data_IF_958609250338
#
_entry.id   IF_958609250338
#
_cell.length_a   1.000
_cell.length_b   1.000
_cell.length_c   1.000
_cell.angle_alpha   90.00
_cell.angle_beta   90.00
_cell.angle_gamma   90.00
#
_symmetry.space_group_name_H-M   'P 1'
#
loop_
_entity.id
_entity.type
_entity.pdbx_description
1 polymer ?
#
# COMPACT_ATOMS: atom_id res chain seq x y z
N UNK A 1 4.60 -26.53 -8.55
CA UNK A 1 3.71 -25.87 -7.34
C UNK A 1 3.89 -24.88 -7.88
N UNK A 2 2.64 -23.93 -7.44
CA UNK A 2 2.12 -22.47 -7.83
C UNK A 2 1.89 -21.90 -6.33
N UNK A 3 2.76 -20.85 -6.42
CA UNK A 3 2.29 -19.84 -4.75
C UNK A 3 1.89 -18.95 -5.27
N UNK A 4 0.88 -18.59 -4.22
CA UNK A 4 0.37 -17.21 -4.27
C UNK A 4 0.90 -16.31 -3.72
N UNK A 5 1.07 -15.33 -4.20
CA UNK A 5 2.18 -13.82 -3.47
C UNK A 5 0.82 -13.16 -3.59
N UNK A 6 0.02 -12.36 -2.24
CA UNK A 6 -0.48 -10.97 -2.67
C UNK A 6 0.77 -9.77 -2.61
N UNK A 7 0.36 -8.73 -3.56
CA UNK A 7 0.73 -7.71 -3.71
C UNK A 7 -0.01 -6.38 -3.75
N UNK A 8 0.17 -5.60 -2.87
CA UNK A 8 -0.31 -4.01 -2.54
C UNK A 8 0.25 -3.33 -3.17
N UNK A 9 -0.18 -2.54 -4.37
CA UNK A 9 0.66 -1.78 -5.51
C UNK A 9 0.09 -0.15 -4.98
N UNK A 10 1.02 0.16 -3.80
CA UNK A 10 0.85 1.58 -3.50
C UNK A 10 1.38 2.42 -4.33
N UNK A 11 1.44 3.68 -4.32
CA UNK A 11 1.83 4.86 -5.14
C UNK A 11 3.04 5.19 -4.20
N UNK A 12 3.29 4.80 -3.11
CA UNK A 12 4.36 5.28 -2.42
C UNK A 12 5.30 4.41 -1.95
N UNK A 13 4.22 2.68 -1.56
CA UNK A 13 5.23 1.88 -1.52
C UNK A 13 5.15 0.03 -2.68
N UNK A 14 5.26 -0.48 -2.75
CA UNK A 14 5.25 -2.19 -3.37
C UNK A 14 5.03 -2.96 -2.03
N UNK A 15 4.13 -3.22 -1.92
CA UNK A 15 4.06 -4.15 -0.28
C UNK A 15 3.75 -5.47 -1.04
N UNK A 16 4.13 -7.11 0.04
CA UNK A 16 3.63 -8.20 -0.27
C UNK A 16 3.69 -8.45 1.19
N UNK A 17 3.76 -10.19 1.73
CA UNK A 17 3.30 -10.31 2.52
C UNK A 17 4.68 -10.77 3.79
N UNK A 18 5.95 -10.12 2.85
CA UNK A 18 7.19 -10.63 4.10
C UNK A 18 8.06 -9.20 3.45
N UNK A 19 7.63 -8.52 2.34
CA UNK A 19 8.57 -7.61 1.89
C UNK A 19 7.52 -6.05 1.61
N UNK A 20 8.33 -5.22 1.84
CA UNK A 20 8.25 -3.66 1.13
C UNK A 20 9.29 -3.09 0.74
N UNK A 21 8.85 -2.26 -0.02
CA UNK A 21 9.83 -1.49 -1.00
C UNK A 21 9.27 -0.01 -1.59
N UNK A 22 9.96 0.78 -1.65
CA UNK A 22 9.29 2.19 -2.42
C UNK A 22 8.53 2.21 -3.65
N UNK A 23 7.74 2.50 -4.00
CA UNK A 23 7.12 2.36 -5.51
C UNK A 23 7.92 2.92 -6.66
N UNK A 24 9.11 3.59 -6.42
CA UNK A 24 9.66 4.27 -7.18
C UNK A 24 10.51 3.44 -8.26
N UNK A 25 10.60 3.82 -9.70
CA UNK A 25 11.51 2.95 -10.60
C UNK A 25 11.94 4.07 -11.52
N UNK A 26 13.49 3.80 -11.80
CA UNK A 26 14.22 5.07 -12.42
C UNK A 26 14.77 3.66 -14.20
N UNK A 27 14.23 4.10 -15.17
CA UNK A 27 14.75 3.31 -16.09
C UNK A 27 16.06 4.13 -16.48
N UNK A 28 17.31 2.98 -17.17
CA UNK A 28 18.54 3.26 -17.42
C UNK A 28 18.29 2.41 -18.67
N UNK A 29 17.83 2.35 -19.73
CA UNK A 29 17.45 1.61 -20.89
C UNK A 29 18.62 0.49 -20.80
N UNK A 30 19.51 0.74 -21.93
CA UNK A 30 20.21 -0.86 -22.31
C UNK A 30 21.57 -0.29 -21.28
N UNK A 31 21.57 0.59 -20.45
CA UNK A 31 23.21 0.88 -20.11
C UNK A 31 22.92 0.28 -18.46
N UNK A 32 23.57 -0.59 -18.29
CA UNK A 32 23.87 -1.12 -16.95
C UNK A 32 23.92 0.07 -15.98
N UNK A 33 23.54 0.14 -14.50
CA UNK A 33 23.65 1.15 -13.67
C UNK A 33 24.85 0.28 -12.97
N UNK A 34 25.37 1.46 -12.19
CA UNK A 34 26.41 1.11 -11.16
C UNK A 34 25.81 0.29 -9.78
N UNK A 35 24.39 0.58 -9.26
CA UNK A 35 24.13 -0.05 -8.17
C UNK A 35 23.54 -1.43 -8.88
N UNK A 36 23.39 -2.34 -7.67
CA UNK A 36 22.68 -3.83 -8.29
C UNK A 36 21.36 -4.22 -7.00
N UNK A 37 21.37 -2.77 -5.97
CA UNK A 37 20.45 -3.33 -5.30
C UNK A 37 19.12 -2.32 -5.81
N UNK A 38 18.23 -3.60 -6.03
CA UNK A 38 16.64 -3.64 -6.67
C UNK A 38 17.17 -3.02 -8.10
N UNK A 39 18.08 -4.04 -8.86
CA UNK A 39 18.47 -4.13 -10.02
C UNK A 39 17.59 -5.19 -10.93
N UNK A 40 16.91 -4.34 -12.13
CA UNK A 40 16.10 -5.46 -12.63
C UNK A 40 16.11 -5.85 -13.95
N UNK A 41 16.68 -6.40 -14.50
CA UNK A 41 17.22 -6.57 -15.70
C UNK A 41 15.96 -7.60 -16.87
N UNK A 42 15.11 -6.60 -17.37
CA UNK A 42 14.15 -7.42 -18.34
C UNK A 42 14.18 -6.62 -19.77
N UNK A 43 14.06 -7.60 -20.68
CA UNK A 43 13.47 -7.18 -22.13
C UNK A 43 15.13 -6.37 -22.67
N UNK A 44 15.87 -6.77 -22.14
CA UNK A 44 17.40 -5.80 -22.55
C UNK A 44 17.34 -4.61 -22.32
N UNK A 45 16.22 -4.48 -21.14
CA UNK A 45 17.00 -2.97 -20.26
C UNK A 45 16.83 -3.12 -18.90
N UNK A 46 17.60 -1.81 -18.69
CA UNK A 46 17.79 -2.05 -16.73
C UNK A 46 17.36 -1.10 -16.53
N UNK A 47 16.51 -1.08 -15.02
CA UNK A 47 15.20 -0.77 -14.09
C UNK A 47 16.24 -0.71 -12.57
N UNK A 48 16.23 0.49 -11.89
CA UNK A 48 16.27 0.18 -10.45
C UNK A 48 14.98 0.04 -9.69
N UNK A 49 14.21 -0.42 -8.95
CA UNK A 49 12.99 -0.70 -8.74
C UNK A 49 13.47 -0.27 -6.77
N UNK A 50 12.69 0.41 -6.20
CA UNK A 50 13.32 0.73 -4.85
C UNK A 50 13.27 2.44 -4.31
N UNK A 51 13.39 2.96 -5.16
CA UNK A 51 13.98 4.42 -5.31
C UNK A 51 13.26 5.66 -5.52
N UNK A 52 12.97 6.07 -4.79
CA UNK A 52 12.04 7.27 -4.63
C UNK A 52 9.95 6.73 -5.09
N UNK A 53 9.82 7.30 -5.63
CA UNK A 53 8.25 8.03 -5.91
C UNK A 53 7.68 7.45 -7.00
N UNK A 54 6.77 6.29 -7.66
CA UNK A 54 6.07 6.79 -8.52
C UNK A 54 5.28 8.61 -9.01
N UNK A 55 5.28 8.66 -10.10
CA UNK A 55 4.23 9.91 -10.84
C UNK A 55 2.85 9.43 -10.12
N UNK A 56 2.04 10.31 -9.29
CA UNK A 56 0.99 10.01 -9.29
C UNK A 56 -0.03 9.95 -10.34
N UNK A 57 -0.91 9.02 -10.52
CA UNK A 57 -1.55 8.88 -11.85
C UNK A 57 -2.17 7.95 -11.69
N UNK A 58 -3.86 8.32 -11.94
CA UNK A 58 -4.95 7.46 -10.99
C UNK A 58 -4.98 5.96 -12.27
N UNK A 59 -4.25 6.26 -13.43
CA UNK A 59 -4.47 4.39 -14.04
C UNK A 59 -3.06 4.03 -13.94
N UNK A 60 -3.01 3.07 -13.19
CA UNK A 60 -1.80 1.89 -12.91
C UNK A 60 -1.11 1.26 -14.28
N UNK A 61 -2.12 1.48 -14.99
CA UNK A 61 -1.73 0.40 -16.31
C UNK A 61 -1.17 1.41 -18.05
N UNK A 62 -0.80 2.57 -17.46
CA UNK A 62 -0.88 3.54 -18.25
C UNK A 62 0.90 3.43 -18.86
N UNK A 63 1.25 2.54 -17.79
CA UNK A 63 2.84 2.73 -18.78
C UNK A 63 3.35 1.06 -18.06
N UNK A 64 4.81 0.22 -18.13
CA UNK A 64 5.15 -0.62 -17.63
C UNK A 64 5.65 -0.26 -16.31
N UNK A 65 5.76 0.57 -15.71
CA UNK A 65 6.35 0.88 -14.37
C UNK A 65 5.74 -0.25 -13.06
N UNK A 66 4.27 -0.31 -12.81
CA UNK A 66 4.02 -1.21 -11.66
C UNK A 66 3.85 -3.04 -12.15
N UNK A 67 4.16 -3.41 -13.72
CA UNK A 67 4.78 -4.60 -13.88
C UNK A 67 5.90 -4.78 -13.39
N UNK A 68 6.57 -3.91 -13.97
CA UNK A 68 8.32 -4.03 -13.52
C UNK A 68 8.34 -4.25 -12.12
N UNK A 69 7.65 -3.19 -11.14
CA UNK A 69 7.70 -3.53 -9.41
C UNK A 69 6.89 -4.69 -9.49
N UNK A 70 6.02 -4.70 -10.23
CA UNK A 70 5.53 -6.71 -9.94
C UNK A 70 6.68 -7.59 -9.67
N UNK A 71 7.30 -7.51 -10.96
CA UNK A 71 8.52 -8.55 -11.10
C UNK A 71 9.18 -8.65 -10.01
N UNK A 72 10.12 -7.28 -9.49
CA UNK A 72 10.35 -7.31 -8.66
C UNK A 72 10.20 -7.64 -7.06
N UNK A 73 8.81 -7.55 -6.81
CA UNK A 73 7.93 -7.75 -5.57
C UNK A 73 7.52 -9.45 -5.72
N UNK A 74 8.25 -10.20 -6.93
CA UNK A 74 7.90 -11.43 -7.05
C UNK A 74 9.25 -12.07 -6.52
N UNK A 75 10.54 -11.73 -7.09
CA UNK A 75 11.54 -12.05 -6.90
C UNK A 75 11.93 -11.65 -5.22
N UNK A 76 11.89 -10.53 -4.91
CA UNK A 76 11.89 -10.60 -3.13
C UNK A 76 11.09 -11.40 -2.70
N UNK A 77 9.92 -11.87 -3.13
CA UNK A 77 8.86 -13.11 -2.21
C UNK A 77 9.41 -13.93 -2.62
N UNK A 78 9.96 -14.82 -3.69
CA UNK A 78 10.74 -15.92 -3.72
C UNK A 78 11.87 -15.96 -3.21
N UNK A 79 12.95 -14.70 -2.98
CA UNK A 79 13.75 -14.70 -1.95
C UNK A 79 13.94 -15.54 -0.46
N UNK A 80 12.96 -14.38 0.16
CA UNK A 80 12.35 -14.15 1.26
C UNK A 80 11.79 -15.60 1.68
N UNK A 81 11.05 -16.24 0.69
CA UNK A 81 10.41 -17.56 1.10
C UNK A 81 11.56 -19.10 0.78
N UNK A 82 12.51 -18.71 0.31
CA UNK A 82 14.03 -19.54 -0.42
C UNK A 82 13.31 -20.46 -1.34
N UNK A 83 12.36 -19.68 -1.97
CA UNK A 83 11.81 -20.75 -3.03
C UNK A 83 12.79 -20.57 -4.53
N UNK A 84 12.75 -22.20 -5.29
CA UNK A 84 13.49 -21.67 -6.30
C UNK A 84 12.77 -20.87 -7.20
N UNK A 85 14.13 -20.11 -8.25
CA UNK A 85 13.31 -19.03 -8.94
C UNK A 85 12.44 -19.19 -10.35
N UNK A 86 12.81 -20.68 -10.87
CA UNK A 86 11.97 -21.05 -11.57
C UNK A 86 10.72 -21.46 -11.10
N UNK A 87 9.18 -20.81 -11.29
CA UNK A 87 8.05 -21.41 -10.74
C UNK A 87 7.25 -20.81 -11.33
N UNK A 88 5.66 -21.04 -11.41
CA UNK A 88 4.60 -20.47 -10.91
C UNK A 88 3.70 -19.96 -9.69
N UNK A 89 3.30 -18.88 -10.25
CA UNK A 89 3.40 -17.34 -9.37
C UNK A 89 1.06 -17.68 -9.43
N UNK A 90 1.05 -17.15 -8.76
CA UNK A 90 -0.53 -16.79 -8.83
C UNK A 90 -0.75 -15.87 -8.16
N UNK A 91 -0.97 -14.30 -8.40
CA UNK A 91 -0.99 -12.81 -8.07
C UNK A 91 -2.10 -12.85 -7.60
N UNK A 92 -2.16 -12.28 -6.28
CA UNK A 92 -3.57 -11.45 -5.82
C UNK A 92 -3.15 -10.24 -5.35
N UNK A 93 -4.07 -9.36 -6.06
CA UNK A 93 -3.49 -7.76 -5.97
C UNK A 93 -4.93 -6.79 -5.71
N UNK A 94 -4.55 -5.88 -5.22
CA UNK A 94 -6.19 -4.60 -4.54
C UNK A 94 -6.32 -3.47 -5.09
N UNK A 95 -7.80 -2.92 -5.69
CA UNK A 95 -7.91 -1.53 -6.17
C UNK A 95 -9.03 -1.12 -5.26
N UNK A 96 -8.96 -0.10 -4.82
CA UNK A 96 -9.98 1.10 -4.34
C UNK A 96 -10.83 0.60 -4.20
N UNK A 97 -12.29 1.13 -3.50
CA UNK A 97 -13.65 0.54 -3.87
C UNK A 97 -14.28 1.28 -4.58
N UNK A 98 -14.12 2.21 -4.56
CA UNK A 98 -14.28 3.50 -5.78
C UNK A 98 -14.07 3.41 -6.92
N UNK A 99 -12.91 2.45 -7.29
CA UNK A 99 -12.86 2.43 -9.13
C UNK A 99 -12.63 0.92 -9.36
N UNK A 100 -12.99 0.04 -8.48
CA UNK A 100 -13.17 -1.71 -8.08
C UNK A 100 -13.49 -2.40 -9.89
N UNK A 101 -14.88 -1.50 -9.54
CA UNK A 101 -15.78 -2.42 -10.83
C UNK A 101 -15.02 -1.77 -11.93
N UNK A 102 -14.73 -0.51 -12.09
CA UNK A 102 -14.09 -0.13 -13.80
C UNK A 102 -12.93 -0.75 -14.25
N UNK A 103 -11.78 -1.06 -13.19
CA UNK A 103 -10.73 -1.04 -13.19
C UNK A 103 -9.63 -2.32 -13.03
N UNK A 104 -11.06 -3.50 -12.46
CA UNK A 104 -10.13 -4.89 -12.23
C UNK A 104 -9.77 -5.41 -13.40
N UNK A 105 -10.95 -5.30 -14.41
CA UNK A 105 -10.96 -6.19 -15.97
C UNK A 105 -9.22 -5.59 -16.03
N UNK A 106 -9.20 -4.35 -16.66
CA UNK A 106 -8.22 -3.95 -17.42
C UNK A 106 -6.50 -4.10 -16.37
N UNK A 107 -6.60 -4.19 -14.74
CA UNK A 107 -5.48 -4.14 -14.19
C UNK A 107 -5.14 -5.76 -14.27
N UNK A 108 -5.93 -6.62 -13.85
CA UNK A 108 -5.90 -7.84 -14.14
C UNK A 108 -5.20 -8.28 -15.60
N UNK A 109 -5.68 -7.82 -16.46
CA UNK A 109 -4.91 -8.22 -17.50
C UNK A 109 -2.93 -7.56 -17.93
N UNK A 110 -3.83 -6.29 -17.35
CA UNK A 110 -2.26 -5.58 -17.75
C UNK A 110 -0.60 -6.41 -16.75
N UNK A 111 -1.22 -6.63 -15.47
CA UNK A 111 -0.45 -7.75 -14.81
C UNK A 111 -0.34 -9.57 -15.15
N UNK A 112 -1.63 -9.94 -15.96
CA UNK A 112 -1.47 -11.22 -16.35
C UNK A 112 -0.80 -11.62 -17.82
N UNK A 113 -0.87 -10.31 -18.57
CA UNK A 113 -0.03 -10.50 -19.89
C UNK A 113 -0.47 -11.58 -20.77
N UNK A 114 0.67 -12.68 -20.16
CA UNK A 114 0.55 -14.12 -20.56
C UNK A 114 0.70 -15.15 -20.00
N UNK A 115 0.39 -16.44 -20.27
CA UNK A 115 0.41 -17.49 -19.60
C UNK A 115 1.96 -18.10 -20.00
N UNK A 116 2.61 -17.34 -20.65
CA UNK A 116 3.97 -17.85 -21.23
C UNK A 116 5.52 -17.54 -20.00
N UNK A 117 6.01 -18.45 -19.40
CA UNK A 117 7.31 -17.90 -18.96
C UNK A 117 7.44 -16.40 -19.12
N UNK A 118 7.70 -15.93 -18.30
CA UNK A 118 8.45 -14.25 -18.07
C UNK A 118 10.15 -14.64 -17.49
N UNK A 119 11.48 -14.43 -18.57
CA UNK A 119 12.06 -14.44 -17.81
C UNK A 119 13.15 -13.06 -17.59
N UNK A 120 13.66 -12.86 -16.45
CA UNK A 120 14.42 -11.87 -16.07
C UNK A 120 14.99 -11.66 -15.00
N UNK A 121 16.11 -10.55 -14.93
CA UNK A 121 17.13 -11.07 -13.92
C UNK A 121 17.08 -9.47 -12.77
N UNK A 122 17.20 -10.48 -11.75
CA UNK A 122 16.41 -9.13 -11.09
C UNK A 122 17.89 -9.61 -9.25
N UNK A 123 18.85 -8.37 -8.92
CA UNK A 123 19.98 -8.09 -8.26
C UNK A 123 21.01 -9.64 -8.69
N UNK A 124 20.81 -9.56 -9.95
CA UNK A 124 21.81 -10.61 -10.45
C UNK A 124 21.50 -12.15 -10.42
N UNK A 125 20.40 -12.57 -10.03
CA UNK A 125 19.35 -13.69 -9.84
C UNK A 125 18.57 -13.91 -10.78
N UNK A 126 18.70 -14.96 -12.17
CA UNK A 126 17.66 -15.38 -13.15
C UNK A 126 16.67 -15.60 -12.50
N UNK A 127 15.00 -15.31 -13.07
CA UNK A 127 14.26 -15.44 -12.73
C UNK A 127 13.44 -16.10 -13.92
N UNK A 128 12.42 -17.15 -14.46
CA UNK A 128 12.08 -18.23 -14.95
C UNK A 128 10.23 -18.31 -14.33
N UNK A 129 9.07 -17.06 -14.66
CA UNK A 129 8.46 -17.08 -13.84
C UNK A 129 7.11 -17.53 -14.25
N UNK A 130 5.94 -17.97 -14.27
CA UNK A 130 4.80 -18.07 -14.86
C UNK A 130 3.77 -17.71 -14.10
N UNK A 131 2.79 -16.24 -14.46
CA UNK A 131 1.99 -15.84 -13.83
C UNK A 131 0.64 -17.06 -14.49
N UNK A 132 0.57 -17.56 -13.55
CA UNK A 132 -0.79 -18.61 -14.23
C UNK A 132 -2.55 -17.83 -13.93
N UNK A 133 -2.51 -16.92 -12.84
CA UNK A 133 -3.89 -16.26 -12.53
C UNK A 133 -3.21 -14.59 -11.72
N UNK A 134 -4.56 -13.89 -12.15
CA UNK A 134 -4.66 -12.59 -11.29
C UNK A 134 -5.36 -12.67 -10.91
N UNK A 135 -6.12 -13.13 -9.72
CA UNK A 135 -6.95 -12.49 -8.69
C UNK A 135 -6.85 -10.73 -7.81
N UNK A 136 -8.24 -10.17 -7.94
CA UNK A 136 -8.42 -8.65 -7.56
C UNK A 136 -9.30 -8.50 -6.81
N UNK A 137 -8.96 -7.83 -5.65
CA UNK A 137 -9.75 -7.60 -4.61
C UNK A 137 -10.05 -6.16 -4.24
N UNK A 138 -10.94 -5.96 -3.29
CA UNK A 138 -11.09 -4.71 -2.49
C UNK A 138 -10.03 -4.43 -1.78
N UNK A 139 -9.19 -3.31 -1.91
CA UNK A 139 -8.45 -2.86 -0.90
C UNK A 139 -9.25 -2.76 0.30
N UNK A 140 -7.95 -2.71 1.14
CA UNK A 140 -8.66 -2.33 2.88
C UNK A 140 -9.96 -3.67 3.52
N UNK A 141 -10.93 -4.09 2.22
CA UNK A 141 -11.67 -4.54 2.82
C UNK A 141 -11.24 -6.05 3.18
N UNK A 142 -10.34 -6.83 2.28
CA UNK A 142 -9.43 -7.72 2.30
C UNK A 142 -8.78 -7.95 3.44
N UNK A 143 -7.75 -7.29 3.63
CA UNK A 143 -7.47 -6.65 4.91
C UNK A 143 -8.24 -6.73 6.26
N UNK A 144 -9.33 -6.18 6.02
CA UNK A 144 -10.09 -6.35 7.48
C UNK A 144 -10.65 -8.05 7.41
N UNK A 145 -10.97 -8.33 6.65
CA UNK A 145 -11.37 -10.06 6.34
C UNK A 145 -10.32 -10.86 7.08
N UNK A 146 -9.03 -10.20 7.27
CA UNK A 146 -7.88 -11.02 8.04
C UNK A 146 -8.30 -11.40 10.00
N UNK A 147 -9.26 -10.31 10.09
CA UNK A 147 -9.47 -9.96 11.55
C UNK A 147 -11.00 -10.09 11.57
N UNK A 148 -11.33 -11.54 11.55
CA UNK A 148 -13.05 -11.80 11.31
C UNK A 148 -13.84 -11.49 12.90
N UNK A 149 -13.05 -11.39 13.61
CA UNK A 149 -13.64 -10.89 15.22
C UNK A 149 -13.91 -9.69 15.27
N UNK A 150 -13.25 -8.59 14.62
CA UNK A 150 -13.58 -7.11 14.36
C UNK A 150 -14.96 -7.27 13.93
N UNK A 151 -15.21 -8.20 12.50
CA UNK A 151 -16.43 -8.13 11.66
C UNK A 151 -17.78 -8.58 12.98
N UNK A 152 -17.57 -9.07 13.52
CA UNK A 152 -18.41 -9.91 14.07
C UNK A 152 -19.08 -8.71 15.47
N UNK A 153 -17.68 -8.57 16.27
CA UNK A 153 -18.28 -7.53 17.17
C UNK A 153 -19.05 -6.09 17.33
N UNK A 154 -19.10 -5.78 15.67
CA UNK A 154 -19.35 -4.63 15.66
C UNK A 154 -20.65 -4.45 14.65
N UNK A 155 -22.13 -3.94 14.55
CA UNK A 155 -22.99 -3.89 13.58
C UNK A 155 -22.87 -3.31 11.95
N UNK A 156 -22.18 -1.49 12.90
CA UNK A 156 -21.53 -0.81 11.81
C UNK A 156 -19.91 -0.38 12.01
N UNK A 157 -19.57 0.29 11.51
CA UNK A 157 -17.77 0.21 11.50
C UNK A 157 -17.69 0.90 10.03
N UNK A 158 -16.23 1.98 10.50
CA UNK A 158 -15.61 2.59 9.17
C UNK A 158 -14.35 2.07 8.97
N UNK A 159 -14.77 1.19 7.85
CA UNK A 159 -13.36 1.24 7.48
C UNK A 159 -12.17 2.89 6.72
N UNK A 160 -11.04 2.66 7.26
CA UNK A 160 -10.14 3.90 6.92
C UNK A 160 -9.03 3.35 6.05
N UNK A 161 -9.04 3.70 4.87
CA UNK A 161 -7.62 3.01 4.58
C UNK A 161 -6.40 4.08 3.97
N UNK A 162 -5.46 4.74 4.72
CA UNK A 162 -4.64 4.98 4.75
C UNK A 162 -3.89 4.58 3.68
N UNK A 163 -4.06 5.12 2.50
CA UNK A 163 -2.68 5.40 1.75
C UNK A 163 -1.87 6.09 1.08
N UNK A 164 -0.78 5.94 0.35
CA UNK A 164 0.04 7.23 -0.15
C UNK A 164 -0.32 8.29 -0.66
N UNK A 165 -1.50 8.22 -1.58
CA UNK A 165 -2.19 9.33 -2.70
C UNK A 165 -3.78 9.91 -1.46
N UNK A 166 -4.32 8.39 -1.27
CA UNK A 166 -5.50 8.26 -1.03
C UNK A 166 -5.92 8.00 0.23
N UNK A 167 -6.78 8.65 0.58
CA UNK A 167 -7.64 7.58 2.43
C UNK A 167 -8.54 6.93 1.94
N UNK A 168 -9.05 5.96 1.45
CA UNK A 168 -10.22 5.26 1.40
C UNK A 168 -11.20 5.04 2.51
N UNK A 169 -12.50 5.31 2.52
CA UNK A 169 -13.19 5.26 3.52
C UNK A 169 -14.25 4.57 2.67
N UNK A 170 -15.00 3.48 3.44
CA UNK A 170 -15.80 2.99 3.67
C UNK A 170 -16.84 2.25 4.59
N UNK A 171 -17.91 2.32 4.67
CA UNK A 171 -18.41 2.04 5.49
C UNK A 171 -18.89 0.41 5.71
N UNK A 172 -18.77 -0.36 6.72
CA UNK A 172 -18.97 -1.83 6.92
C UNK A 172 -20.36 -2.38 7.76
N UNK A 173 -21.43 -2.69 7.22
CA UNK A 173 -22.90 -2.90 7.95
C UNK A 173 -22.86 -4.62 8.01
N UNK A 174 -22.72 -5.47 9.38
CA UNK A 174 -22.99 -7.11 9.60
C UNK A 174 -21.88 -7.53 8.86
N UNK A 175 -20.42 -6.97 8.85
CA UNK A 175 -19.59 -7.97 7.88
C UNK A 175 -19.60 -7.36 5.83
N UNK A 176 -20.59 -6.78 5.85
CA UNK A 176 -20.69 -6.23 4.29
C UNK A 176 -19.95 -5.16 3.68
N UNK A 177 -19.53 -4.70 2.98
CA UNK A 177 -19.11 -3.39 2.33
C UNK A 177 -20.15 -2.63 1.91
N UNK A 178 -20.76 -1.48 2.45
CA UNK A 178 -21.94 -0.41 1.72
C UNK A 178 -21.28 0.46 0.75
N UNK A 179 -21.23 -0.31 -0.74
CA UNK A 179 -20.70 0.14 -1.83
C UNK A 179 -20.63 1.68 -2.07
N UNK A 180 -22.24 2.33 -1.62
CA UNK A 180 -22.44 3.84 -2.09
C UNK A 180 -21.57 4.82 -0.60
N UNK A 181 -21.43 4.44 -0.06
CA UNK A 181 -20.43 4.81 1.38
C UNK A 181 -19.32 4.98 0.82
N UNK A 182 -18.91 4.70 -0.26
CA UNK A 182 -17.35 4.27 -0.71
C UNK A 182 -16.48 5.82 -1.24
N UNK A 183 -15.57 6.45 -0.45
CA UNK A 183 -15.19 7.69 -0.63
C UNK A 183 -13.82 7.65 -0.87
N UNK A 184 -12.98 8.35 -1.79
CA UNK A 184 -11.59 8.59 -1.44
C UNK A 184 -10.78 10.00 -1.18
N UNK A 185 -10.44 10.21 -0.16
CA UNK A 185 -10.26 11.57 0.25
C UNK A 185 -8.48 11.38 -0.47
N UNK A 186 -8.31 12.95 -1.10
CA UNK A 186 -6.85 13.31 -1.26
C UNK A 186 -6.21 13.30 -0.35
N UNK A 187 -6.19 12.93 0.89
CA UNK A 187 -4.96 13.41 1.90
C UNK A 187 -4.45 12.10 2.64
N UNK A 188 -3.90 11.69 1.41
CA UNK A 188 -2.48 10.21 1.95
C UNK A 188 -1.41 10.82 2.35
N UNK A 189 -0.29 10.32 2.56
CA UNK A 189 0.65 9.98 3.40
C UNK A 189 1.65 11.13 2.48
N UNK A 190 1.24 10.93 1.46
CA UNK A 190 2.83 12.06 0.65
C UNK A 190 2.57 13.41 0.73
N UNK A 191 1.07 13.68 0.63
CA UNK A 191 0.53 15.39 1.15
C UNK A 191 1.05 15.80 2.36
N UNK A 192 1.12 14.94 3.46
CA UNK A 192 1.52 15.26 4.60
C UNK A 192 3.04 15.20 5.05
N UNK A 193 3.48 14.45 3.98
CA UNK A 193 5.01 14.42 4.20
C UNK A 193 5.61 15.38 3.36
N UNK A 194 4.90 15.96 2.32
CA UNK A 194 5.02 17.37 1.54
C UNK A 194 4.85 18.70 2.31
N UNK A 195 3.39 18.44 2.43
CA UNK A 195 3.20 19.52 3.70
C UNK A 195 4.41 20.08 5.26
N UNK A 196 4.80 18.68 5.44
CA UNK A 196 5.59 18.78 6.46
C UNK A 196 7.44 19.64 5.92
N UNK A 197 7.36 18.89 5.02
CA UNK A 197 8.90 19.49 3.98
C UNK A 197 9.03 20.86 4.14
N UNK A 198 7.69 21.10 3.60
CA UNK A 198 7.54 22.86 3.36
C UNK A 198 7.68 23.67 4.80
N UNK A 199 6.56 23.46 5.64
CA UNK A 199 6.53 23.92 6.66
C UNK A 199 8.00 24.13 7.74
N UNK A 200 8.94 22.75 7.57
CA UNK A 200 10.16 22.60 7.89
C UNK A 200 11.33 23.95 7.08
N UNK A 201 11.21 23.90 5.72
CA UNK A 201 11.98 24.59 5.14
C UNK A 201 11.30 26.17 5.37
N UNK A 202 10.47 26.54 5.71
CA UNK A 202 9.93 28.19 5.96
C UNK A 202 10.13 28.34 7.17
N UNK A 203 10.41 27.78 8.31
CA UNK A 203 10.50 27.77 9.67
C UNK A 203 11.72 27.76 10.06
N UNK A 204 12.50 27.17 9.73
CA UNK A 204 13.93 26.49 9.58
C UNK A 204 15.27 26.99 8.39
N UNK A 205 14.67 27.12 7.40
CA UNK A 205 15.44 26.57 6.11
C UNK A 205 16.06 25.82 5.53
N UNK A 206 15.48 24.74 6.26
CA UNK A 206 16.45 23.23 6.25
C UNK A 206 15.60 22.60 5.70
N UNK A 207 16.06 21.36 4.67
CA UNK A 207 15.05 20.53 3.70
C UNK A 207 15.39 19.38 3.90
N UNK A 208 14.69 18.43 4.62
CA UNK A 208 14.44 17.10 4.82
C UNK A 208 14.43 16.11 3.69
N UNK A 209 14.81 14.75 3.68
CA UNK A 209 14.59 13.91 3.07
C UNK A 209 13.42 13.02 3.73
N UNK A 210 12.37 12.22 2.79
CA UNK A 210 11.21 11.62 3.03
C UNK A 210 11.36 10.82 4.15
N UNK A 211 12.79 10.02 4.31
CA UNK A 211 13.07 9.01 5.55
C UNK A 211 13.24 10.08 6.69
N UNK A 212 13.96 10.62 6.46
CA UNK A 212 13.46 11.59 8.33
C UNK A 212 12.61 11.97 8.60
N UNK A 213 11.42 12.44 7.74
CA UNK A 213 10.50 13.00 8.05
C UNK A 213 9.40 11.38 8.60
N UNK A 214 9.28 10.13 8.04
CA UNK A 214 8.94 9.43 7.81
C UNK A 214 9.25 8.53 9.09
N UNK A 215 10.55 8.71 9.68
CA UNK A 215 11.56 7.92 10.81
C UNK A 215 11.00 9.01 11.79
N UNK A 216 10.82 10.37 12.00
CA UNK A 216 10.20 11.24 13.18
C UNK A 216 8.73 11.31 12.85
N UNK A 217 7.93 10.86 11.58
CA UNK A 217 6.00 10.56 12.22
C UNK A 217 6.19 9.04 12.82
N UNK A 218 6.64 8.17 12.60
CA UNK A 218 7.02 7.02 13.48
C UNK A 218 7.70 6.88 14.84
N UNK A 219 8.31 7.77 15.24
CA UNK A 219 8.41 8.39 16.24
C UNK A 219 10.01 7.71 16.49
N UNK A 220 10.57 6.63 15.15
CA UNK A 220 12.18 6.90 15.36
C UNK A 220 12.86 7.87 15.41
N UNK A 221 14.32 7.59 16.18
CA UNK A 221 15.53 8.24 16.03
C UNK A 221 15.74 8.96 14.93
N UNK A 222 15.69 9.85 14.28
CA UNK A 222 16.59 11.00 13.45
C UNK A 222 17.87 11.64 14.21
N UNK A 223 18.32 12.24 13.69
CA UNK A 223 19.10 13.39 14.10
C UNK A 223 18.71 14.31 13.57
N UNK A 224 17.87 15.48 14.41
CA UNK A 224 17.50 17.01 14.17
C UNK A 224 17.20 17.74 15.20
N UNK A 225 17.57 18.94 15.17
CA UNK A 225 17.08 19.33 16.37
C UNK A 225 15.90 19.79 16.97
N UNK A 226 15.38 19.87 18.25
CA UNK A 226 13.91 19.51 18.74
C UNK A 226 13.43 20.16 17.53
N UNK A 227 13.56 21.75 17.63
CA UNK A 227 12.54 22.41 16.41
C UNK A 227 11.87 21.99 15.59
N UNK A 228 13.02 21.31 14.78
CA UNK A 228 12.93 20.63 13.91
C UNK A 228 11.62 19.26 14.07
N UNK A 229 12.01 18.76 15.06
CA UNK A 229 11.42 18.06 15.74
C UNK A 229 9.46 18.10 16.12
N UNK A 230 9.52 19.41 16.82
CA UNK A 230 8.31 19.60 16.99
C UNK A 230 7.60 20.19 15.92
N UNK A 231 8.48 20.75 14.93
CA UNK A 231 7.53 20.99 14.00
C UNK A 231 7.05 19.98 13.13
N UNK A 232 7.75 18.81 12.79
CA UNK A 232 7.04 17.65 12.03
C UNK A 232 5.64 17.12 13.21
N UNK A 233 6.04 17.15 14.32
CA UNK A 233 4.95 16.63 15.55
C UNK A 233 3.89 17.39 15.59
N UNK A 234 3.94 18.78 15.38
CA UNK A 234 2.77 19.75 15.30
C UNK A 234 2.05 19.38 13.77
N UNK A 235 2.60 19.10 12.80
CA UNK A 235 2.13 18.81 11.68
C UNK A 235 1.36 17.86 11.27
N UNK A 236 2.33 16.50 12.12
CA UNK A 236 1.41 15.22 12.33
C UNK A 236 0.25 15.30 12.97
N UNK A 237 0.10 16.03 14.47
CA UNK A 237 -1.16 16.41 14.35
C UNK A 237 -2.45 17.52 13.87
N UNK A 238 -1.64 18.43 13.16
CA UNK A 238 -2.58 19.02 11.91
C UNK A 238 -2.92 18.00 10.86
N UNK A 239 -2.12 17.46 10.47
CA UNK A 239 -2.85 16.16 9.61
C UNK A 239 -4.04 15.07 9.97
N UNK A 240 -3.63 14.98 11.09
CA UNK A 240 -4.75 13.68 12.13
C UNK A 240 -6.18 14.42 12.30
N UNK A 241 -5.98 16.13 12.88
CA UNK A 241 -7.18 16.52 12.96
C UNK A 241 -7.99 16.54 11.79
N UNK A 242 -6.95 17.24 10.63
CA UNK A 242 -7.31 17.61 9.03
C UNK A 242 -8.42 16.48 8.57
N UNK A 243 -7.77 15.48 8.86
CA UNK A 243 -8.04 13.60 8.26
C UNK A 243 -9.27 13.46 8.87
N UNK A 244 -9.58 13.71 10.21
CA UNK A 244 -10.68 14.14 11.35
C UNK A 244 -11.81 14.61 10.63
N UNK A 245 -11.72 15.70 10.27
CA UNK A 245 -12.45 16.47 9.57
C UNK A 245 -12.83 16.24 8.50
N UNK A 246 -12.53 15.91 7.94
CA UNK A 246 -12.91 15.84 5.96
C UNK A 246 -13.29 14.08 6.33
N UNK A 247 -12.87 13.43 7.13
CA UNK A 247 -14.21 12.04 7.38
C UNK A 247 -15.21 12.07 7.98
N UNK A 248 -15.73 13.41 8.79
CA UNK A 248 -16.85 13.75 9.38
C UNK A 248 -17.61 14.64 8.10
N UNK A 249 -16.78 15.83 7.61
CA UNK A 249 -17.37 16.14 6.32
C UNK A 249 -18.35 14.80 5.27
N UNK A 250 -17.44 13.82 5.26
CA UNK A 250 -17.75 12.83 4.42
C UNK A 250 -19.25 11.98 4.58
N UNK A 251 -19.88 12.67 5.32
CA UNK A 251 -20.78 12.10 6.28
C UNK A 251 -20.61 10.84 7.45
N UNK A 252 -19.20 10.27 7.26
CA UNK A 252 -19.03 9.44 8.48
C UNK A 252 -19.36 9.97 9.99
N UNK A 253 -20.00 9.94 11.05
CA UNK A 253 -20.66 10.07 12.69
C UNK A 253 -19.16 9.58 13.40
N UNK A 254 -17.61 9.86 13.70
CA UNK A 254 -17.03 9.06 14.04
C UNK A 254 -16.82 9.13 15.83
N UNK A 255 -18.06 9.74 16.23
CA UNK A 255 -18.11 10.03 17.75
C UNK A 255 -19.64 8.69 17.72
N UNK A 256 -20.28 8.15 16.63
CA UNK A 256 -20.82 6.93 16.60
C UNK A 256 -20.68 5.92 16.07
N UNK A 257 -19.91 5.72 14.91
CA UNK A 257 -19.44 4.85 15.04
C UNK A 257 -17.61 4.54 14.92
N UNK A 258 -17.30 2.73 15.16
CA UNK A 258 -16.05 2.45 15.49
C UNK A 258 -15.48 2.71 14.01
N UNK A 259 -14.03 3.39 14.32
CA UNK A 259 -13.35 3.56 13.07
C UNK A 259 -12.21 2.29 12.91
N UNK A 260 -11.90 1.32 12.01
CA UNK A 260 -11.00 0.75 11.90
C UNK A 260 -9.94 1.33 10.58
N UNK A 261 -8.62 1.78 11.32
CA UNK A 261 -7.84 1.90 10.61
C UNK A 261 -6.52 1.60 10.13
N UNK A 262 -6.23 0.89 8.67
CA UNK A 262 -5.20 0.37 8.07
C UNK A 262 -4.10 0.95 7.10
N UNK A 263 -3.33 0.89 6.67
CA UNK A 263 -2.02 1.67 5.99
C UNK A 263 -1.18 1.78 6.56
N UNK A 264 -0.25 2.62 5.55
CA UNK A 264 0.99 3.14 6.19
C UNK A 264 0.95 4.42 6.91
N UNK A 265 -0.03 4.99 7.04
CA UNK A 265 -0.74 6.46 7.21
C UNK A 265 -1.46 5.68 8.84
N UNK A 266 -1.82 4.87 8.91
CA UNK A 266 -2.86 4.35 10.12
C UNK A 266 -1.65 4.84 11.52
N UNK A 267 -0.12 4.48 11.52
CA UNK A 267 1.00 4.19 12.81
C UNK A 267 0.98 6.36 13.08
N UNK A 268 0.56 6.89 12.14
CA UNK A 268 1.14 8.65 12.27
C UNK A 268 -0.29 9.01 12.73
N UNK A 269 -1.45 8.07 12.35
CA UNK A 269 -2.84 8.74 13.19
C UNK A 269 -2.58 8.57 14.48
N UNK A 270 -2.29 6.93 14.64
CA UNK A 270 -2.18 6.45 15.95
C UNK A 270 -1.61 7.27 16.98
N UNK A 271 -0.52 7.84 16.43
CA UNK A 271 0.19 8.73 17.34
C UNK A 271 0.11 10.00 17.97
N UNK A 272 -0.85 10.73 17.04
CA UNK A 272 -1.05 12.01 17.07
C UNK A 272 -2.79 12.33 16.99
N UNK A 273 -3.49 11.16 17.63
CA UNK A 273 -4.66 10.99 18.26
C UNK A 273 -4.85 11.65 18.89
N UNK A 274 -5.65 12.20 19.99
CA UNK A 274 -5.78 12.41 21.31
C UNK A 274 -7.28 12.38 21.98
N UNK A 275 -7.50 11.63 23.00
CA UNK A 275 -8.66 11.31 24.05
C UNK A 275 -9.56 12.77 23.43
N UNK A 276 -9.43 14.22 23.27
CA UNK A 276 -10.12 15.09 23.24
C UNK A 276 -11.20 15.06 21.81
N UNK A 277 -10.15 14.09 21.06
CA UNK A 277 -10.97 14.22 19.54
C UNK A 277 -12.21 13.52 19.82
N UNK A 278 -12.76 13.42 20.99
CA UNK A 278 -13.88 12.39 21.13
C UNK A 278 -14.70 11.16 20.33
N UNK A 279 -13.41 10.35 19.62
CA UNK A 279 -13.86 9.28 18.80
C UNK A 279 -14.98 8.43 19.70
N UNK A 280 -15.41 7.80 18.95
CA UNK A 280 -16.39 6.29 19.54
C UNK A 280 -15.72 4.82 20.07
N UNK A 281 -14.89 4.70 19.14
CA UNK A 281 -13.80 3.64 19.44
C UNK A 281 -12.94 3.65 17.88
N UNK A 282 -11.32 3.55 18.51
CA UNK A 282 -10.59 3.28 17.00
C UNK A 282 -9.84 2.32 17.55
N UNK A 283 -9.56 1.49 15.90
CA UNK A 283 -8.80 0.26 16.27
C UNK A 283 -7.65 0.16 14.93
N UNK A 284 -6.58 0.39 15.00
CA UNK A 284 -5.42 0.08 14.13
C UNK A 284 -4.74 -0.84 13.73
N UNK A 285 -5.03 -1.42 12.67
CA UNK A 285 -4.01 -2.59 12.03
C UNK A 285 -2.60 -1.91 11.93
N UNK A 286 -1.44 -1.63 12.17
CA UNK A 286 -0.62 -1.19 12.01
C UNK A 286 0.37 -1.69 10.84
N UNK A 287 0.21 -3.38 11.23
CA UNK A 287 1.00 -4.07 9.70
C UNK A 287 0.86 -3.19 8.36
N UNK A 288 1.66 -2.71 7.85
CA UNK A 288 1.69 -1.65 6.82
C UNK A 288 1.11 -2.75 5.50
N UNK A 289 1.67 -4.10 5.76
CA UNK A 289 1.63 -5.16 4.64
C UNK A 289 -0.09 -5.98 4.77
N UNK A 290 -0.68 -5.18 5.59
CA UNK A 290 -2.11 -6.02 6.07
C UNK A 290 -2.84 -6.53 4.62
N UNK A 291 -2.84 -5.20 3.74
CA UNK A 291 -3.61 -5.41 2.36
C UNK A 291 -2.80 -6.79 1.72
N UNK A 292 -1.83 -6.49 1.70
CA UNK A 292 -1.51 -7.92 0.53
C UNK A 292 -1.68 -9.28 1.51
N UNK A 293 -1.53 -9.11 2.47
CA UNK A 293 -1.72 -10.92 3.57
C UNK A 293 -3.29 -10.99 3.10
N UNK A 294 -4.19 -9.85 3.24
CA UNK A 294 -5.18 -9.93 2.94
C UNK A 294 -5.89 -10.56 1.72
N UNK A 295 -5.21 -10.15 0.56
CA UNK A 295 -5.17 -10.21 -0.73
C UNK A 295 -4.67 -11.92 -1.09
N UNK A 296 -3.62 -12.35 -0.46
CA UNK A 296 -2.99 -13.82 -0.63
C UNK A 296 -4.17 -14.55 0.55
N UNK A 297 -4.50 -14.55 1.52
CA UNK A 297 -5.80 -15.27 2.15
C UNK A 297 -6.92 -15.38 1.25
N UNK A 298 -7.34 -14.11 1.04
CA UNK A 298 -8.57 -13.85 -0.36
C UNK A 298 -8.76 -15.32 -1.45
N UNK A 299 -7.26 -15.04 -1.61
CA UNK A 299 -7.45 -16.27 -3.18
C UNK A 299 -7.00 -17.47 -2.64
N UNK A 300 -6.30 -17.36 -1.81
CA UNK A 300 -6.08 -18.82 -0.93
C UNK A 300 -7.88 -19.45 -0.33
N UNK A 301 -8.48 -18.49 0.26
CA UNK A 301 -9.85 -19.02 0.27
C UNK A 301 -10.54 -19.47 -0.69
N UNK A 302 -10.64 -18.47 -1.97
CA UNK A 302 -11.33 -18.80 -3.32
C UNK A 302 -10.92 -20.03 -3.98
N UNK A 303 -9.35 -20.33 -4.00
CA UNK A 303 -9.07 -21.49 -4.43
C UNK A 303 -9.68 -23.38 -3.55
N UNK A 304 -9.24 -22.75 -2.20
CA UNK A 304 -10.06 -24.00 -1.78
C UNK A 304 -11.41 -23.96 -1.80
N UNK A 305 -12.29 -22.95 -2.05
CA UNK A 305 -13.87 -23.34 -2.38
C UNK A 305 -14.24 -23.59 -3.66
N UNK A 306 -13.52 -23.79 -4.88
CA UNK A 306 -12.95 -24.69 -6.17
C UNK A 306 -12.79 -25.97 -6.29
N UNK A 307 -11.96 -26.21 -5.01
CA UNK A 307 -11.23 -27.63 -4.90
C UNK A 307 -11.85 -28.71 -3.81
N UNK A 308 -13.41 -27.93 -3.56
CA UNK A 308 -14.32 -28.62 -2.91
C UNK A 308 -15.61 -28.70 -3.55
N UNK A 309 -15.66 -27.81 -4.68
CA UNK A 309 -16.85 -27.86 -5.07
C UNK A 309 -16.77 -28.88 -7.11
#
# INVERSE_FOLDING_TARGET
MSIIIGIDHGYYAIKTAHCSFPAGLTSYGEHEPYTRQGLLEFGGCFFVCGTGRQPIQRDKTVNDNYYLLTLAAIAKEIQQRGLPPECSVRIAAGLPLTSFGRDKPKFRDYLLRSNQPVNYKFEGVEYSITIEEVAIFPQGYAALMTETGLLQDEPSMLLMDLGGWTVDLMRIDNAIPVADTAHSLELGMIRCVDDIREQVRRETGLSLTDAQIENMLAGQPCTVSDTVRDIVNRQGRKYTEHLLSATMEAGFDLHAIPAVLLGGGASVVSRHLSPKDGLCKTIFLLDDKVNAVGFERALTAVLRRKSEA
#
